data_IF_719700146435
#
_entry.id   IF_719700146435
#
_cell.length_a   1.000
_cell.length_b   1.000
_cell.length_c   1.000
_cell.angle_alpha   90.00
_cell.angle_beta   90.00
_cell.angle_gamma   90.00
#
_symmetry.space_group_name_H-M   'P 1'
#
loop_
_entity.id
_entity.type
_entity.pdbx_description
1 polymer ?
#
# COMPACT_ATOMS: atom_id res chain seq x y z
N UNK A 1 0.54 -3.12 32.71
CA UNK A 1 -0.18 -1.94 31.39
C UNK A 1 -0.36 -2.87 30.04
N UNK A 2 -1.58 -2.94 29.91
CA UNK A 2 -1.50 -3.60 28.63
C UNK A 2 -1.74 -2.21 27.38
N UNK A 3 -0.79 -2.60 26.87
CA UNK A 3 -0.48 -1.30 25.72
C UNK A 3 -1.83 -1.79 24.61
N UNK A 4 -2.79 -0.92 24.65
CA UNK A 4 -4.51 -0.57 24.12
C UNK A 4 -3.82 -0.96 22.73
N UNK A 5 -3.99 -1.95 22.02
CA UNK A 5 -3.99 -2.16 20.52
C UNK A 5 -4.76 -0.98 20.07
N UNK A 6 -4.03 0.21 19.60
CA UNK A 6 -4.10 1.63 18.68
C UNK A 6 -4.94 0.60 17.50
N UNK A 7 -6.13 1.21 17.10
CA UNK A 7 -6.96 0.55 16.10
C UNK A 7 -5.92 1.20 14.86
N UNK A 8 -6.00 0.08 13.75
CA UNK A 8 -4.94 0.11 12.76
C UNK A 8 -5.49 0.94 11.71
N UNK A 9 -4.73 1.93 11.94
CA UNK A 9 -5.15 3.54 11.87
C UNK A 9 -4.56 2.98 10.19
N UNK A 10 -5.26 3.19 8.84
CA UNK A 10 -5.00 2.92 7.37
C UNK A 10 -4.36 4.26 7.00
N UNK A 11 -3.27 4.74 7.55
CA UNK A 11 -2.71 5.82 6.69
C UNK A 11 -3.72 6.80 5.67
N UNK A 12 -3.78 8.10 5.47
CA UNK A 12 -5.03 8.17 4.56
C UNK A 12 -4.02 8.37 3.17
N UNK A 13 -2.90 8.11 3.00
CA UNK A 13 -2.16 8.28 2.40
C UNK A 13 -2.36 6.72 1.62
N UNK A 14 -2.74 5.20 2.13
CA UNK A 14 -3.01 4.26 1.44
C UNK A 14 -4.15 4.18 0.40
N UNK A 15 -4.04 3.72 -0.77
CA UNK A 15 -5.04 3.68 -1.34
C UNK A 15 -5.98 2.93 -1.14
N UNK A 16 -6.91 2.65 -1.43
CA UNK A 16 -8.27 1.70 -0.99
C UNK A 16 -8.01 0.52 -1.93
N UNK A 17 -7.64 0.47 -3.32
CA UNK A 17 -7.38 -0.47 -4.06
C UNK A 17 -6.67 0.22 -5.13
N UNK A 18 -5.66 -0.63 -5.75
CA UNK A 18 -5.14 -0.95 -7.17
C UNK A 18 -4.97 -1.42 -7.90
N UNK A 19 -5.85 -1.62 -9.02
CA UNK A 19 -6.34 -1.68 -10.08
C UNK A 19 -8.16 -2.67 -9.63
N UNK A 20 -7.49 -4.22 -9.65
CA UNK A 20 -8.31 -5.45 -9.27
C UNK A 20 -8.18 -5.83 -7.80
N UNK A 21 -7.01 -5.13 -7.00
CA UNK A 21 -6.69 -5.78 -6.04
C UNK A 21 -7.08 -4.86 -4.98
N UNK A 22 -7.62 -4.95 -4.03
CA UNK A 22 -8.00 -4.48 -3.02
C UNK A 22 -7.00 -4.37 -1.77
N UNK A 23 -6.34 -3.60 -1.43
CA UNK A 23 -5.30 -3.30 -0.08
C UNK A 23 -5.69 -3.06 1.20
N UNK A 24 -4.91 -3.66 1.97
CA UNK A 24 -5.47 -4.01 3.28
C UNK A 24 -5.01 -3.03 3.77
N UNK A 25 -3.19 -2.97 4.17
CA UNK A 25 -2.33 -2.42 5.22
C UNK A 25 -1.41 -1.75 4.32
N UNK A 26 -0.22 -1.05 4.36
CA UNK A 26 1.28 -0.55 4.13
C UNK A 26 1.94 -1.35 5.01
N UNK A 27 2.83 -2.51 3.85
CA UNK A 27 3.67 -3.13 4.86
C UNK A 27 5.40 -2.94 5.00
N UNK A 28 5.42 -2.13 4.14
CA UNK A 28 6.75 -1.46 4.04
C UNK A 28 6.95 0.01 3.03
N UNK A 29 7.94 0.52 3.24
CA UNK A 29 8.46 1.46 2.81
C UNK A 29 9.80 1.05 1.91
N UNK A 30 10.28 1.47 0.91
CA UNK A 30 11.75 1.36 0.35
C UNK A 30 12.01 2.38 -0.28
N UNK A 31 13.23 2.47 -0.77
CA UNK A 31 13.76 3.91 -1.18
C UNK A 31 13.37 3.90 -2.65
N UNK A 32 13.10 3.21 -3.64
CA UNK A 32 12.17 3.06 -4.76
C UNK A 32 10.38 3.17 -5.28
N UNK A 33 9.95 3.22 -3.39
CA UNK A 33 8.53 3.00 -3.14
C UNK A 33 7.95 2.51 -2.40
N UNK A 34 6.66 2.25 -2.15
CA UNK A 34 5.98 1.92 -0.84
C UNK A 34 5.50 0.09 -1.45
N UNK A 35 5.58 -0.62 -0.25
CA UNK A 35 4.89 -1.88 -0.43
C UNK A 35 3.84 -2.22 0.41
N UNK A 36 2.68 -2.64 -0.46
CA UNK A 36 0.77 -2.72 0.27
C UNK A 36 0.67 -3.98 0.25
N UNK A 37 0.05 -4.86 1.69
CA UNK A 37 -0.98 -5.51 1.49
C UNK A 37 -2.21 -5.66 1.06
N UNK A 38 -2.07 -7.05 -0.30
CA UNK A 38 -3.53 -6.78 -0.77
C UNK A 38 -4.19 -8.09 -0.46
N UNK A 39 -5.84 -8.51 -1.02
CA UNK A 39 -6.08 -9.69 -1.05
C UNK A 39 -6.44 -9.59 -2.57
N UNK A 40 -6.07 -10.82 -3.26
CA UNK A 40 -6.73 -11.47 -4.68
C UNK A 40 -8.28 -11.54 -4.90
N UNK A 41 -8.85 -10.80 -5.28
CA UNK A 41 -10.12 -11.34 -5.40
C UNK A 41 -10.89 -12.65 -5.92
N UNK A 42 -10.01 -12.70 -6.94
CA UNK A 42 -10.04 -14.07 -8.25
C UNK A 42 -9.42 -15.36 -7.53
N UNK A 43 -8.16 -15.26 -6.84
CA UNK A 43 -7.32 -16.35 -6.09
C UNK A 43 -7.29 -16.36 -4.70
N UNK A 44 -8.17 -15.76 -4.29
CA UNK A 44 -8.49 -15.72 -2.74
C UNK A 44 -7.21 -15.80 -2.01
N UNK A 45 -6.20 -15.11 -2.60
CA UNK A 45 -4.76 -15.14 -1.84
C UNK A 45 -4.16 -13.50 -1.25
N UNK A 46 -3.23 -13.51 -0.13
CA UNK A 46 -2.90 -12.53 0.22
C UNK A 46 -1.66 -11.97 -0.80
N UNK A 47 -1.24 -10.94 -1.19
CA UNK A 47 -0.37 -10.53 -2.45
C UNK A 47 0.48 -9.54 -1.51
N UNK A 48 1.52 -9.12 -2.26
CA UNK A 48 2.70 -7.83 -1.85
C UNK A 48 2.35 -7.19 -3.30
N UNK A 49 1.96 -5.48 -2.99
CA UNK A 49 2.08 -4.98 -4.61
C UNK A 49 2.71 -3.81 -3.60
N UNK A 50 4.03 -3.62 -4.94
CA UNK A 50 5.03 -3.00 -4.71
C UNK A 50 4.52 -1.77 -5.80
N UNK A 51 4.30 -0.48 -5.02
CA UNK A 51 4.24 0.57 -6.12
C UNK A 51 5.76 1.66 -6.08
N UNK A 52 5.82 1.88 -7.17
CA UNK A 52 6.91 2.97 -7.76
C UNK A 52 6.26 4.27 -7.07
N UNK A 53 7.23 5.22 -6.76
CA UNK A 53 7.32 6.42 -7.08
C UNK A 53 7.81 7.02 -8.13
N UNK A 54 7.63 6.55 -9.53
CA UNK A 54 7.38 7.31 -10.51
C UNK A 54 7.17 9.17 -10.22
N UNK A 55 8.13 10.00 -9.88
CA UNK A 55 8.48 10.92 -9.93
C UNK A 55 8.62 11.58 -11.39
N UNK A 56 7.41 11.71 -11.95
CA UNK A 56 7.49 12.52 -13.14
C UNK A 56 7.89 13.49 -13.10
N UNK A 57 9.48 13.44 -13.25
CA UNK A 57 10.19 14.36 -13.73
C UNK A 57 9.46 15.40 -14.76
N UNK A 58 8.97 16.49 -14.52
CA UNK A 58 8.87 17.42 -14.68
C UNK A 58 9.29 18.53 -15.51
N UNK A 59 9.86 18.04 -16.25
CA UNK A 59 11.06 18.96 -16.96
C UNK A 59 11.14 18.92 -18.58
N UNK A 60 10.03 19.43 -18.94
CA UNK A 60 9.45 20.04 -20.36
C UNK A 60 9.80 21.37 -20.43
N UNK A 61 10.86 21.97 -20.12
CA UNK A 61 11.54 22.84 -21.07
C UNK A 61 10.49 22.97 -22.88
#
# INVERSE_FOLDING_TARGET
MVRNVSEIQRSPDVPEKIGKYVIINKVGKGSTGNVYLSHDPYYRRDVAIKVYNIEEDSDAD
#
